data_IF_228300754906
#
_entry.id   IF_228300754906
#
_cell.length_a   1.000
_cell.length_b   1.000
_cell.length_c   1.000
_cell.angle_alpha   90.00
_cell.angle_beta   90.00
_cell.angle_gamma   90.00
#
_symmetry.space_group_name_H-M   'P 1'
#
loop_
_entity.id
_entity.type
_entity.pdbx_description
1 polymer ?
#
# COMPACT_ATOMS: atom_id res chain seq x y z
N UNK A 1 -9.48 1.82 11.65
CA UNK A 1 -9.04 2.02 10.09
C UNK A 1 -8.02 0.45 10.51
N UNK A 2 -8.53 0.47 9.12
CA UNK A 2 -7.26 -1.02 8.51
C UNK A 2 -6.39 -0.12 7.27
N UNK A 3 -5.01 -0.44 7.49
CA UNK A 3 -4.16 0.26 6.32
C UNK A 3 -3.31 -0.78 5.72
N UNK A 4 -3.14 -1.21 4.45
CA UNK A 4 -2.66 -1.62 3.66
C UNK A 4 -1.68 -1.53 2.84
N UNK A 5 -0.60 -2.24 2.76
CA UNK A 5 0.60 -2.09 2.12
C UNK A 5 0.79 -2.74 0.83
N UNK A 6 0.94 -3.23 -0.97
CA UNK A 6 0.90 -3.89 -1.68
C UNK A 6 2.58 -3.36 -2.23
N UNK A 7 3.33 -4.25 -1.85
CA UNK A 7 4.63 -3.78 -2.00
C UNK A 7 5.39 -3.59 -0.93
N UNK A 8 6.58 -3.93 -0.23
CA UNK A 8 7.48 -3.23 0.81
C UNK A 8 9.16 -2.96 0.50
N UNK A 9 9.04 -2.41 -0.51
CA UNK A 9 10.13 -1.43 -1.01
C UNK A 9 10.39 -0.60 0.69
N UNK A 10 11.75 -0.17 0.28
CA UNK A 10 12.12 1.23 1.11
C UNK A 10 11.20 2.56 1.50
N UNK A 11 10.19 2.86 -0.24
CA UNK A 11 9.52 3.84 0.34
C UNK A 11 8.28 3.37 1.84
N UNK A 12 7.94 2.44 1.40
CA UNK A 12 7.02 1.80 2.02
C UNK A 12 7.21 1.62 3.28
N UNK A 13 8.71 0.97 3.59
CA UNK A 13 9.24 0.79 4.82
C UNK A 13 9.04 1.86 5.61
N UNK A 14 9.49 2.89 5.11
CA UNK A 14 9.74 3.94 5.54
C UNK A 14 8.38 4.88 6.59
N UNK A 15 7.10 4.47 5.39
CA UNK A 15 5.86 5.23 5.95
C UNK A 15 5.60 4.35 6.81
N UNK A 16 5.44 2.71 7.37
CA UNK A 16 5.23 2.09 7.70
C UNK A 16 5.82 2.47 9.30
N UNK A 17 7.58 3.00 8.76
CA UNK A 17 7.97 2.64 10.38
C UNK A 17 7.75 4.11 10.69
N UNK A 18 7.67 5.55 10.18
CA UNK A 18 6.73 6.82 10.49
C UNK A 18 5.15 6.61 11.03
N UNK A 19 4.59 6.18 10.75
CA UNK A 19 3.34 6.05 10.88
C UNK A 19 3.19 5.33 12.19
N UNK A 20 3.84 4.06 12.41
CA UNK A 20 3.95 3.34 13.67
C UNK A 20 4.42 4.19 14.87
N UNK A 21 5.78 4.81 14.77
CA UNK A 21 5.88 5.33 16.06
C UNK A 21 5.56 6.87 16.22
N UNK A 22 4.52 7.23 15.25
CA UNK A 22 4.20 8.83 15.59
C UNK A 22 2.79 8.20 16.26
N UNK A 23 1.99 7.07 15.66
CA UNK A 23 1.35 6.68 16.65
C UNK A 23 -0.03 6.72 16.13
N UNK A 24 0.34 7.36 14.76
CA UNK A 24 -1.14 7.93 13.77
C UNK A 24 -1.71 6.19 13.35
N UNK A 25 -1.13 5.43 13.05
CA UNK A 25 -2.04 3.68 13.19
C UNK A 25 -0.92 2.84 14.22
N UNK A 26 -2.29 2.02 14.82
CA UNK A 26 -1.19 1.23 15.31
C UNK A 26 -0.54 -0.04 14.93
N UNK A 27 0.41 -0.46 14.74
CA UNK A 27 1.58 -1.66 13.93
C UNK A 27 0.22 -2.80 13.91
N UNK A 28 -0.66 -3.55 14.56
CA UNK A 28 -2.06 -4.23 14.61
C UNK A 28 -2.70 -3.87 13.91
N UNK A 29 -3.14 -2.72 13.47
CA UNK A 29 -4.02 -2.11 12.18
C UNK A 29 -3.25 -2.17 10.78
N UNK A 30 -2.23 -2.32 10.78
CA UNK A 30 -0.98 -2.10 9.27
C UNK A 30 -0.93 -3.75 8.62
N UNK A 31 -1.26 -3.72 7.28
CA UNK A 31 -1.30 -4.79 6.83
C UNK A 31 -0.55 -5.01 5.55
N UNK A 32 0.49 -6.09 5.43
CA UNK A 32 1.18 -5.78 3.95
C UNK A 32 1.52 -6.92 3.08
N UNK A 33 1.85 -7.19 2.33
CA UNK A 33 2.65 -7.97 1.22
C UNK A 33 3.25 -7.77 0.33
N UNK A 34 4.19 -8.83 0.39
CA UNK A 34 5.44 -8.50 -0.63
C UNK A 34 5.63 -9.93 -1.29
N UNK A 35 6.49 -9.90 -2.44
CA UNK A 35 6.58 -11.44 -3.55
C UNK A 35 7.53 -12.16 -2.35
N UNK A 36 8.70 -10.93 -1.79
CA UNK A 36 10.04 -11.37 -0.93
C UNK A 36 9.22 -11.24 0.28
N UNK A 37 8.93 -12.35 0.98
CA UNK A 37 8.73 -12.50 2.26
C UNK A 37 9.19 -11.90 3.41
N UNK A 38 10.84 -11.62 3.10
CA UNK A 38 11.41 -11.73 4.24
C UNK A 38 11.75 -9.99 4.31
N UNK A 39 11.34 -8.99 3.55
CA UNK A 39 10.65 -7.64 3.91
C UNK A 39 9.45 -7.49 4.91
N UNK A 40 8.14 -8.24 4.96
CA UNK A 40 7.00 -8.18 5.25
C UNK A 40 7.47 -9.21 6.82
N UNK A 41 8.29 -9.93 6.92
CA UNK A 41 8.66 -10.71 8.09
C UNK A 41 9.59 -10.02 9.30
N UNK A 42 10.22 -8.83 8.16
CA UNK A 42 11.18 -7.99 9.39
C UNK A 42 10.14 -7.21 9.71
N UNK A 43 9.50 -6.40 8.88
CA UNK A 43 8.84 -4.76 9.19
C UNK A 43 7.57 -5.94 10.61
N UNK A 44 6.98 -7.04 10.28
CA UNK A 44 6.32 -7.45 11.09
C UNK A 44 6.59 -7.29 12.52
N UNK A 45 8.26 -8.45 12.63
CA UNK A 45 8.62 -8.38 13.81
C UNK A 45 8.79 -6.98 14.37
N UNK A 46 9.47 -6.03 13.81
CA UNK A 46 9.80 -4.70 13.95
C UNK A 46 9.08 -4.07 14.73
N UNK A 47 7.89 -3.61 14.04
CA UNK A 47 6.44 -2.59 14.31
C UNK A 47 5.29 -3.22 14.75
N UNK A 48 4.85 -5.06 14.64
CA UNK A 48 3.85 -5.84 14.70
C UNK A 48 2.93 -5.62 14.28
N UNK A 49 3.06 -5.42 12.07
CA UNK A 49 2.34 -5.35 11.67
C UNK A 49 1.84 -6.67 11.37
N UNK A 50 1.06 -6.56 10.43
CA UNK A 50 0.42 -8.31 9.89
C UNK A 50 0.96 -8.34 8.30
N UNK A 51 1.55 -9.88 8.46
CA UNK A 51 2.03 -10.04 7.03
C UNK A 51 0.77 -11.09 6.00
N UNK A 52 0.20 -10.22 4.74
CA UNK A 52 -0.39 -11.02 3.86
C UNK A 52 -0.08 -11.82 3.17
N UNK A 53 -0.42 -13.20 2.51
CA UNK A 53 -0.14 -14.23 1.42
C UNK A 53 -0.46 -13.32 0.42
N UNK A 54 -1.08 -12.91 -0.01
CA UNK A 54 -1.22 -11.66 -1.07
C UNK A 54 -2.10 -10.32 -1.51
N UNK A 55 -1.67 -9.26 -2.65
CA UNK A 55 -2.09 -8.56 -3.00
C UNK A 55 -3.78 -8.37 -2.54
N UNK A 56 -4.07 -9.59 -2.79
CA UNK A 56 -5.60 -9.42 -2.45
C UNK A 56 -6.32 -9.62 -1.41
N UNK A 57 -5.49 -10.22 -0.36
CA UNK A 57 -5.88 -10.74 1.18
C UNK A 57 -5.53 -8.96 1.58
N UNK A 58 -4.59 -8.25 1.16
CA UNK A 58 -4.32 -7.02 1.63
C UNK A 58 -5.86 -6.13 1.01
N UNK A 59 -6.04 -5.77 0.14
CA UNK A 59 -7.15 -5.15 -0.58
C UNK A 59 -8.26 -5.56 -0.15
N UNK A 60 -8.47 -7.10 0.58
CA UNK A 60 -9.69 -7.05 0.98
C UNK A 60 -9.99 -6.80 2.22
N UNK A 61 -9.03 -6.53 3.25
CA UNK A 61 -9.02 -6.60 4.44
C UNK A 61 -8.99 -5.21 4.68
N UNK A 62 -7.88 -3.98 3.96
CA UNK A 62 -7.87 -3.08 4.40
C UNK A 62 -8.87 -1.77 3.80
N UNK A 63 -9.31 -0.98 4.54
CA UNK A 63 -9.72 0.27 4.21
C UNK A 63 -8.71 1.33 3.19
N UNK A 64 -7.56 1.48 3.51
CA UNK A 64 -6.43 2.19 2.66
C UNK A 64 -5.34 1.21 1.98
N UNK A 65 -5.66 1.53 1.04
CA UNK A 65 -4.36 0.53 0.14
C UNK A 65 -3.65 1.13 -0.48
N UNK A 66 -2.27 1.72 0.13
CA UNK A 66 -1.30 1.86 -0.67
C UNK A 66 -0.47 1.28 -1.60
N UNK A 67 -0.37 1.18 -2.45
CA UNK A 67 0.67 0.69 -3.94
C UNK A 67 1.94 1.36 -4.06
N UNK A 68 2.64 0.74 -3.79
CA UNK A 68 4.40 0.91 -3.56
C UNK A 68 4.71 -0.30 -4.16
N UNK A 69 4.41 -1.03 -5.59
CA UNK A 69 5.33 -1.66 -6.28
C UNK A 69 5.71 -0.49 -6.93
N UNK A 70 6.99 -1.57 -8.06
CA UNK A 70 7.34 -0.74 -9.53
C UNK A 70 5.99 -0.53 -10.22
N UNK A 71 6.46 0.75 -11.07
CA UNK A 71 5.29 0.79 -12.23
C UNK A 71 5.08 -0.11 -13.55
N UNK A 72 6.13 -1.24 -13.46
CA UNK A 72 5.61 -1.99 -14.31
C UNK A 72 4.95 -3.36 -13.94
N UNK A 73 5.12 -3.48 -12.95
CA UNK A 73 4.18 -4.26 -11.78
C UNK A 73 2.54 -3.90 -11.52
N UNK A 74 2.57 -2.47 -11.47
CA UNK A 74 1.24 -1.94 -10.85
C UNK A 74 -0.14 -2.39 -11.95
N UNK A 75 0.06 -2.49 -12.65
CA UNK A 75 -0.86 -2.73 -13.78
C UNK A 75 -1.61 -4.20 -13.40
N UNK A 76 -0.72 -5.43 -13.40
CA UNK A 76 -1.00 -6.35 -13.02
C UNK A 76 -1.77 -6.41 -11.47
N UNK A 77 -1.15 -5.87 -10.82
CA UNK A 77 -1.27 -5.73 -9.24
C UNK A 77 -3.31 -4.98 -9.95
N UNK A 78 -3.19 -3.96 -9.92
CA UNK A 78 -4.94 -3.74 -9.94
C UNK A 78 -5.94 -4.36 -10.87
N UNK A 79 -5.15 -5.19 -11.97
CA UNK A 79 -6.36 -6.05 -12.59
C UNK A 79 -6.40 -7.60 -11.34
N UNK A 80 -5.90 -7.56 -10.30
CA UNK A 80 -5.39 -9.07 -9.42
C UNK A 80 -6.90 -8.04 -8.57
N UNK A 81 -6.92 -6.55 -8.01
CA UNK A 81 -7.35 -6.53 -7.04
C UNK A 81 -8.62 -5.87 -7.27
N UNK A 82 -9.09 -5.87 -8.51
CA UNK A 82 -10.34 -5.01 -9.06
C UNK A 82 -11.28 -5.38 -8.70
N UNK A 83 -11.64 -6.33 -7.99
CA UNK A 83 -12.85 -7.21 -7.62
C UNK A 83 -13.02 -7.14 -6.21
N UNK A 84 -12.04 -6.67 -5.55
CA UNK A 84 -11.94 -6.74 -3.95
C UNK A 84 -12.17 -4.58 -3.51
N UNK A 85 -11.99 -4.24 -4.76
CA UNK A 85 -11.73 -2.90 -4.25
C UNK A 85 -13.09 -2.14 -4.95
N UNK A 86 -13.27 -2.36 -5.94
CA UNK A 86 -14.73 -2.16 -6.89
C UNK A 86 -15.57 -2.30 -6.45
N UNK A 87 -16.34 -0.93 -6.01
CA UNK A 87 -17.81 -1.11 -5.30
C UNK A 87 -17.27 -1.01 -3.88
N UNK A 88 -16.71 -1.30 -3.07
CA UNK A 88 -16.60 -1.21 -1.90
C UNK A 88 -15.84 -0.22 -1.22
N UNK A 89 -16.14 0.64 -1.47
CA UNK A 89 -15.50 1.75 -0.24
C UNK A 89 -14.24 2.07 -0.48
N UNK A 90 -13.04 1.27 -0.69
CA UNK A 90 -12.18 1.52 -0.76
C UNK A 90 -11.10 2.81 -1.00
N UNK A 91 -9.88 3.25 -0.60
CA UNK A 91 -9.38 4.08 -1.11
C UNK A 91 -8.02 3.91 -1.45
N UNK A 92 -7.63 3.92 -2.73
CA UNK A 92 -6.42 3.25 -2.91
C UNK A 92 -5.00 4.70 -3.19
N UNK A 93 -4.06 4.40 -2.72
CA UNK A 93 -3.04 5.41 -2.40
C UNK A 93 -1.75 4.83 -3.58
N UNK A 94 -1.40 5.77 -4.61
CA UNK A 94 -0.58 5.21 -5.08
C UNK A 94 0.82 5.66 -4.94
N UNK A 95 1.97 5.54 -4.46
CA UNK A 95 3.30 6.05 -4.80
C UNK A 95 4.20 5.70 -5.59
N UNK A 96 3.57 4.97 -6.68
CA UNK A 96 4.25 4.67 -8.08
C UNK A 96 4.27 5.58 -9.31
N UNK A 97 5.58 6.16 -9.23
CA UNK A 97 6.64 6.97 -9.97
C UNK A 97 5.60 7.08 -11.33
N UNK A 98 4.95 8.06 -12.16
CA UNK A 98 4.91 8.10 -14.00
C UNK A 98 3.50 7.42 -14.08
N UNK A 99 3.05 7.12 -13.05
CA UNK A 99 1.58 6.45 -12.90
C UNK A 99 0.24 7.56 -12.92
N UNK A 100 -0.32 7.82 -13.52
CA UNK A 100 -1.26 9.16 -13.46
C UNK A 100 -3.06 7.74 -12.48
N UNK A 101 -3.62 8.84 -12.10
CA UNK A 101 -4.83 8.63 -11.64
C UNK A 101 -5.54 7.79 -12.32
N UNK A 102 -5.93 8.30 -14.03
CA UNK A 102 -6.44 8.05 -14.88
C UNK A 102 -5.97 6.30 -15.32
N UNK A 103 -4.48 5.88 -15.39
CA UNK A 103 -4.26 4.52 -15.32
C UNK A 103 -4.60 4.01 -14.75
N UNK A 104 -4.68 4.06 -13.12
CA UNK A 104 -5.25 3.41 -12.58
C UNK A 104 -6.93 3.18 -12.78
N UNK A 105 -7.80 4.30 -12.49
CA UNK A 105 -8.95 3.93 -12.73
C UNK A 105 -9.33 2.67 -14.41
N UNK A 106 -8.39 3.34 -15.58
CA UNK A 106 -8.40 2.56 -16.84
C UNK A 106 -7.97 0.83 -15.97
N UNK A 107 -7.40 0.24 -15.13
CA UNK A 107 -6.93 -1.00 -15.06
C UNK A 107 -8.07 -1.73 -14.04
N UNK A 108 -8.74 -0.49 -12.79
CA UNK A 108 -9.78 -1.11 -12.16
C UNK A 108 -10.97 -1.24 -12.82
N UNK A 109 -11.03 -0.59 -14.01
CA UNK A 109 -12.74 -0.33 -14.76
C UNK A 109 -13.58 0.43 -14.13
N UNK A 110 -12.96 1.47 -13.12
CA UNK A 110 -13.55 2.32 -12.19
C UNK A 110 -12.89 3.42 -11.76
N UNK A 111 -14.56 4.19 -11.23
CA UNK A 111 -13.64 5.74 -10.86
C UNK A 111 -14.19 5.42 -8.91
N UNK A 112 -13.51 4.37 -8.95
CA UNK A 112 -13.80 4.77 -7.13
C UNK A 112 -12.41 5.20 -6.95
N UNK A 113 -12.99 6.08 -5.57
CA UNK A 113 -11.77 6.79 -4.53
C UNK A 113 -10.69 6.58 -4.73
N UNK A 114 -9.51 6.75 -5.96
CA UNK A 114 -8.03 7.16 -6.17
C UNK A 114 -7.41 7.96 -5.34
N UNK A 115 -6.70 8.24 -4.43
CA UNK A 115 -5.53 9.07 -4.14
C UNK A 115 -3.95 9.15 -4.52
N UNK A 116 -3.58 9.82 -5.46
CA UNK A 116 -2.27 9.64 -5.53
C UNK A 116 -1.70 10.64 -5.05
N UNK A 117 -0.17 9.82 -4.22
CA UNK A 117 0.65 10.50 -3.62
C UNK A 117 1.93 10.15 -4.28
N UNK A 118 2.73 11.44 -4.40
CA UNK A 118 4.57 11.58 -4.82
C UNK A 118 4.91 11.83 -3.32
N UNK A 119 5.53 10.66 -2.90
CA UNK A 119 6.28 11.24 -1.51
C UNK A 119 7.88 11.78 -1.86
N UNK A 120 7.84 12.85 -0.99
CA UNK A 120 8.73 13.56 -1.07
C UNK A 120 9.90 12.83 -0.25
N UNK A 121 11.00 12.83 -0.80
CA UNK A 121 12.32 11.68 -0.16
C UNK A 121 13.09 12.49 0.92
N UNK A 122 13.20 14.26 0.68
CA UNK A 122 13.32 15.01 1.63
C UNK A 122 12.19 14.77 2.96
N UNK A 123 10.74 14.74 2.58
CA UNK A 123 10.12 14.93 3.47
C UNK A 123 9.85 13.46 4.46
N UNK A 124 9.98 12.22 4.15
CA UNK A 124 9.93 11.06 4.47
C UNK A 124 11.59 11.04 5.21
N UNK A 125 12.50 11.91 5.30
CA UNK A 125 13.82 11.76 5.76
C UNK A 125 13.74 12.57 7.43
N UNK A 126 13.20 13.46 6.98
CA UNK A 126 12.88 14.77 7.83
C UNK A 126 12.01 14.38 9.05
N UNK A 127 11.28 13.23 8.65
CA UNK A 127 10.15 12.97 9.92
C UNK A 127 11.01 12.00 10.21
N UNK A 128 12.35 11.46 9.92
CA UNK A 128 12.88 10.39 11.16
C UNK A 128 13.87 11.40 12.22
#
# INVERSE_FOLDING_TARGET
MKLGFIGCGNMASAIISGTVKSGTVAGSDIYAFNPTETKVNMLAEKFGINSCKSGVEVADICDYIVLSVKPNVLAGVLNEIAGNVVGNGKVLISIAAGKSIDFIAENLNSDEKIVRVMPNINAVVSES
#
